data_IF_313303260569
#
_entry.id   IF_313303260569
#
_cell.length_a   1.000
_cell.length_b   1.000
_cell.length_c   1.000
_cell.angle_alpha   90.00
_cell.angle_beta   90.00
_cell.angle_gamma   90.00
#
_symmetry.space_group_name_H-M   'P 1'
#
loop_
_entity.id
_entity.type
_entity.pdbx_description
1 polymer ?
#
# COMPACT_ATOMS: atom_id res chain seq x y z
N UNK A 1 8.87 -13.37 -16.85
CA UNK A 1 7.81 -13.95 -15.47
C UNK A 1 8.88 -13.68 -14.69
N UNK A 2 8.37 -13.97 -13.19
CA UNK A 2 9.29 -14.00 -11.98
C UNK A 2 9.69 -14.36 -11.56
N UNK A 3 10.71 -14.26 -10.97
CA UNK A 3 12.13 -14.99 -10.54
C UNK A 3 11.90 -15.74 -9.53
N UNK A 4 12.65 -17.07 -9.27
CA UNK A 4 12.29 -17.71 -7.45
C UNK A 4 12.73 -16.62 -7.11
N UNK A 5 12.48 -16.40 -5.63
CA UNK A 5 12.79 -15.82 -4.18
C UNK A 5 12.91 -16.76 -3.33
N UNK A 6 13.56 -16.32 -2.03
CA UNK A 6 13.80 -16.84 -0.91
C UNK A 6 12.93 -17.51 -0.41
N UNK A 7 12.41 -16.89 0.14
CA UNK A 7 11.05 -16.70 0.99
C UNK A 7 10.47 -18.56 1.35
N UNK A 8 10.38 -18.31 2.48
CA UNK A 8 9.80 -20.09 2.82
C UNK A 8 8.55 -19.49 3.63
N UNK A 9 7.97 -20.83 4.25
CA UNK A 9 6.72 -20.62 5.17
C UNK A 9 6.70 -19.62 6.26
N UNK A 10 7.92 -20.14 7.06
CA UNK A 10 7.90 -19.18 8.08
C UNK A 10 8.27 -17.67 7.88
N UNK A 11 8.68 -16.89 6.67
CA UNK A 11 8.52 -15.82 6.42
C UNK A 11 6.99 -15.25 6.12
N UNK A 12 6.69 -16.47 5.68
CA UNK A 12 5.09 -15.94 5.30
C UNK A 12 4.17 -15.60 6.09
N UNK A 13 4.44 -16.49 7.74
CA UNK A 13 3.85 -16.93 8.61
C UNK A 13 4.13 -15.90 9.16
N UNK A 14 5.26 -15.19 9.71
CA UNK A 14 5.99 -13.84 10.34
C UNK A 14 5.20 -12.57 9.53
N UNK A 15 4.96 -12.44 8.08
CA UNK A 15 4.40 -11.55 7.81
C UNK A 15 2.58 -11.27 8.00
N UNK A 16 1.85 -13.02 7.26
CA UNK A 16 0.99 -12.80 7.89
C UNK A 16 0.40 -12.51 9.38
N UNK A 17 1.55 -12.81 9.94
CA UNK A 17 1.21 -12.42 11.87
C UNK A 17 0.65 -11.24 12.04
N UNK A 18 2.19 -10.23 11.65
CA UNK A 18 2.33 -8.89 11.69
C UNK A 18 0.73 -8.09 10.33
N UNK A 19 0.12 -8.76 9.74
CA UNK A 19 -0.54 -8.09 9.03
C UNK A 19 -1.88 -8.34 9.85
N UNK A 20 -2.23 -9.53 10.31
CA UNK A 20 -3.19 -9.86 10.99
C UNK A 20 -3.41 -9.27 12.63
N UNK A 21 -2.17 -9.04 12.97
CA UNK A 21 -2.13 -8.24 14.05
C UNK A 21 -2.60 -7.03 13.93
N UNK A 22 -2.00 -6.40 12.89
CA UNK A 22 -2.08 -4.89 12.40
C UNK A 22 -4.14 -4.55 12.23
N UNK A 23 -4.68 -5.83 11.32
CA UNK A 23 -5.80 -5.57 11.28
C UNK A 23 -6.69 -5.75 12.63
N UNK A 24 -7.01 -6.84 13.65
CA UNK A 24 -7.43 -7.08 15.06
C UNK A 24 -7.24 -5.57 15.99
N UNK A 25 -5.71 -5.20 16.34
CA UNK A 25 -5.51 -4.07 16.44
C UNK A 25 -6.19 -2.99 16.34
N UNK A 26 -6.06 -2.59 14.86
CA UNK A 26 -7.23 -1.50 14.07
C UNK A 26 -9.01 -1.84 14.51
N UNK A 27 -9.29 -2.95 14.21
CA UNK A 27 -10.91 -3.31 14.49
C UNK A 27 -11.04 -3.26 16.06
N UNK A 28 -10.03 -3.95 17.18
CA UNK A 28 -9.99 -3.86 18.25
C UNK A 28 -10.15 -2.55 18.57
N UNK A 29 -9.10 -1.11 18.26
CA UNK A 29 -8.79 -0.06 18.75
C UNK A 29 -10.51 0.75 18.17
N UNK A 30 -11.25 0.36 17.25
CA UNK A 30 -11.98 1.24 16.93
C UNK A 30 -13.67 0.70 17.64
N UNK A 31 -13.76 -0.93 18.17
CA UNK A 31 -14.65 -1.12 18.91
C UNK A 31 -14.44 -0.51 20.52
N UNK A 32 -13.42 -0.17 20.96
CA UNK A 32 -13.33 0.17 22.32
C UNK A 32 -13.59 2.02 21.75
N UNK A 33 -13.70 2.11 20.68
CA UNK A 33 -13.44 3.68 20.97
C UNK A 33 -12.28 4.55 21.49
N UNK A 34 -10.93 3.50 21.42
CA UNK A 34 -9.72 4.43 21.52
C UNK A 34 -9.36 4.92 20.49
N UNK A 35 -8.88 6.43 20.84
CA UNK A 35 -8.09 7.38 20.17
C UNK A 35 -7.50 6.40 19.05
N UNK A 36 -7.41 5.86 17.62
CA UNK A 36 -6.69 5.65 16.92
C UNK A 36 -5.41 6.95 16.87
N UNK A 37 -4.26 6.25 16.24
CA UNK A 37 -3.12 7.40 16.13
C UNK A 37 -3.49 8.61 15.12
N UNK A 38 -4.40 8.23 14.31
CA UNK A 38 -5.25 9.60 13.33
C UNK A 38 -6.20 10.32 14.30
N UNK A 39 -6.61 9.79 15.34
CA UNK A 39 -7.57 10.79 16.22
C UNK A 39 -6.82 11.44 17.43
N UNK A 40 -5.60 11.31 17.48
CA UNK A 40 -4.95 11.93 18.24
C UNK A 40 -4.74 13.28 18.55
N UNK A 41 -5.23 14.14 19.39
CA UNK A 41 -4.88 15.43 19.33
C UNK A 41 -3.76 16.08 19.03
N UNK A 42 -2.54 15.32 19.20
CA UNK A 42 -1.60 15.96 18.32
C UNK A 42 -0.65 15.04 17.47
N UNK A 43 -0.49 15.68 16.46
CA UNK A 43 0.12 14.95 14.99
C UNK A 43 0.91 14.18 15.21
N UNK A 44 1.73 14.61 16.43
CA UNK A 44 3.10 14.19 16.14
C UNK A 44 3.34 13.10 16.63
N UNK A 45 2.20 12.80 17.40
CA UNK A 45 2.17 11.15 18.03
C UNK A 45 1.90 9.92 16.85
N UNK A 46 0.75 10.58 16.18
CA UNK A 46 0.62 9.98 14.33
C UNK A 46 1.83 9.42 13.74
N UNK A 47 2.37 10.74 14.02
CA UNK A 47 3.77 10.75 12.87
C UNK A 47 4.84 9.64 13.59
N UNK A 48 5.02 9.45 14.93
CA UNK A 48 6.08 8.65 15.56
C UNK A 48 5.36 7.35 15.45
N UNK A 49 4.05 7.29 15.53
CA UNK A 49 3.38 5.41 15.61
C UNK A 49 4.15 5.18 14.08
N UNK A 50 3.54 6.19 13.41
CA UNK A 50 3.72 5.61 11.78
C UNK A 50 5.20 5.44 11.56
N UNK A 51 5.95 6.13 11.90
CA UNK A 51 7.79 5.88 11.93
C UNK A 51 8.15 4.82 12.28
N UNK A 52 7.50 4.33 13.64
CA UNK A 52 7.62 2.85 14.52
C UNK A 52 7.21 1.88 13.64
N UNK A 53 6.14 1.82 12.66
CA UNK A 53 5.29 0.54 12.02
C UNK A 53 6.02 0.60 11.06
N UNK A 54 6.61 1.56 9.82
CA UNK A 54 7.00 1.62 8.87
C UNK A 54 8.48 1.22 9.04
N UNK A 55 8.92 1.33 9.82
CA UNK A 55 10.75 1.74 10.24
C UNK A 55 10.71 0.00 10.99
N UNK A 56 10.05 -0.30 11.29
CA UNK A 56 9.70 -1.74 12.45
C UNK A 56 9.27 -2.87 11.15
N UNK A 57 8.67 -2.61 10.08
CA UNK A 57 8.51 -3.30 8.80
C UNK A 57 9.70 -3.33 7.46
N UNK A 58 10.10 -2.41 7.90
CA UNK A 58 12.08 -1.98 7.33
C UNK A 58 12.78 -3.01 8.01
N UNK A 59 13.12 -3.22 8.87
CA UNK A 59 14.09 -3.97 10.14
C UNK A 59 13.39 -5.16 9.53
N UNK A 60 12.24 -5.51 9.78
CA UNK A 60 11.78 -7.36 9.80
C UNK A 60 11.93 -7.83 8.26
N UNK A 61 12.11 -7.01 7.35
CA UNK A 61 12.50 -6.85 5.67
C UNK A 61 13.75 -7.19 5.90
N UNK A 62 14.40 -6.59 6.43
CA UNK A 62 16.26 -6.61 6.52
C UNK A 62 16.55 -7.74 6.83
N UNK A 63 16.24 -8.04 8.11
CA UNK A 63 16.29 -9.79 9.18
C UNK A 63 15.73 -10.71 8.13
N UNK A 64 14.97 -10.65 7.63
CA UNK A 64 14.35 -11.66 6.64
C UNK A 64 15.27 -11.88 5.17
N UNK A 65 16.09 -10.81 5.16
CA UNK A 65 17.11 -11.13 3.44
C UNK A 65 18.07 -11.74 4.12
N UNK A 66 18.60 -11.27 5.20
CA UNK A 66 20.00 -11.57 6.06
C UNK A 66 20.09 -13.09 5.94
N UNK A 67 18.45 -13.36 6.74
CA UNK A 67 18.30 -14.73 7.45
C UNK A 67 18.53 -15.89 6.33
N UNK A 68 18.20 -15.16 4.92
CA UNK A 68 18.30 -16.04 3.70
C UNK A 68 19.59 -15.82 2.98
N UNK A 69 20.77 -15.39 4.06
CA UNK A 69 22.23 -14.74 3.05
C UNK A 69 21.50 -14.19 1.82
N UNK A 70 20.47 -13.81 1.49
CA UNK A 70 20.34 -12.61 0.09
C UNK A 70 20.90 -11.59 0.46
N UNK A 71 21.01 -10.94 -0.82
CA UNK A 71 20.72 -9.30 -0.80
C UNK A 71 19.37 -8.66 -1.54
N UNK A 72 19.69 -7.56 -1.00
CA UNK A 72 18.44 -6.34 -1.64
C UNK A 72 18.06 -6.80 -3.01
N UNK A 73 19.15 -6.95 -3.94
CA UNK A 73 19.12 -6.67 -5.24
C UNK A 73 18.71 -8.27 -6.35
N UNK A 74 19.12 -9.23 -5.46
CA UNK A 74 18.41 -10.39 -5.86
C UNK A 74 16.95 -10.86 -5.22
N UNK A 75 17.24 -10.64 -3.68
CA UNK A 75 15.59 -10.23 -3.48
C UNK A 75 14.13 -10.13 -3.42
N UNK A 76 14.70 -8.95 -4.50
CA UNK A 76 13.70 -8.01 -4.83
C UNK A 76 14.02 -7.45 -5.87
N UNK A 77 14.31 -7.48 -7.34
CA UNK A 77 14.98 -7.50 -8.50
C UNK A 77 15.14 -5.97 -8.76
N UNK A 78 16.23 -5.39 -7.89
CA UNK A 78 16.56 -3.94 -8.25
C UNK A 78 18.23 -4.35 -8.78
N UNK A 79 18.55 -5.05 -9.78
CA UNK A 79 19.40 -5.19 -10.89
C UNK A 79 18.70 -4.80 -12.22
N UNK A 80 17.59 -4.19 -12.37
CA UNK A 80 17.31 -3.65 -13.61
C UNK A 80 18.20 -2.68 -13.99
N UNK A 81 19.20 -3.05 -15.13
CA UNK A 81 20.23 -2.19 -16.08
C UNK A 81 18.79 -0.81 -16.82
N UNK A 82 17.51 -1.07 -16.15
CA UNK A 82 16.89 -0.12 -17.30
C UNK A 82 15.95 0.68 -16.49
N UNK A 83 16.22 1.34 -15.38
CA UNK A 83 15.71 2.32 -14.43
C UNK A 83 14.49 3.56 -15.28
N UNK A 84 15.08 3.79 -16.55
CA UNK A 84 14.17 4.42 -17.06
C UNK A 84 13.09 4.39 -17.59
N UNK A 85 13.27 2.48 -18.19
CA UNK A 85 11.85 1.83 -18.23
C UNK A 85 11.24 1.66 -17.34
N UNK A 86 11.22 1.02 -16.33
CA UNK A 86 10.70 1.18 -14.91
C UNK A 86 9.59 2.29 -14.75
N UNK A 87 10.81 3.05 -14.69
CA UNK A 87 9.50 4.73 -14.90
C UNK A 87 8.97 5.05 -15.78
N UNK A 88 9.38 4.95 -16.85
CA UNK A 88 8.30 5.43 -18.27
C UNK A 88 7.01 3.94 -18.07
N UNK A 89 7.13 2.84 -17.78
CA UNK A 89 6.09 1.91 -17.53
C UNK A 89 5.14 2.27 -16.25
N UNK A 90 5.80 2.69 -15.22
CA UNK A 90 5.10 3.08 -14.58
C UNK A 90 4.22 4.54 -14.57
N UNK A 91 4.84 5.57 -15.45
CA UNK A 91 3.98 6.40 -15.65
C UNK A 91 2.90 6.43 -16.46
N UNK A 92 3.10 5.12 -17.51
CA UNK A 92 2.27 4.79 -18.24
C UNK A 92 0.89 4.09 -17.77
N UNK A 93 1.17 2.73 -17.26
CA UNK A 93 0.36 2.29 -16.15
C UNK A 93 -0.68 3.06 -14.74
N UNK A 94 0.37 3.71 -14.40
CA UNK A 94 -0.44 4.39 -13.24
C UNK A 94 -1.41 5.35 -13.96
N UNK A 95 -1.37 6.11 -15.31
CA UNK A 95 -1.65 7.14 -16.17
C UNK A 95 -3.17 6.12 -16.58
N UNK A 96 -3.20 4.99 -16.58
CA UNK A 96 -4.42 4.14 -17.17
C UNK A 96 -5.45 4.11 -15.69
N UNK A 97 -4.62 3.54 -14.68
CA UNK A 97 -4.72 3.25 -13.21
C UNK A 97 -5.78 4.08 -12.84
N UNK A 98 -5.63 5.18 -12.80
CA UNK A 98 -6.25 6.75 -12.17
C UNK A 98 -7.19 6.81 -12.23
N UNK A 99 -7.97 6.87 -13.74
CA UNK A 99 -9.48 7.07 -13.65
C UNK A 99 -9.82 5.60 -13.79
N UNK A 100 -9.45 4.90 -13.87
CA UNK A 100 -10.33 3.30 -13.50
C UNK A 100 -10.59 3.76 -11.81
N UNK A 101 -9.53 3.89 -11.15
CA UNK A 101 -9.61 3.84 -9.85
C UNK A 101 -10.66 4.81 -9.48
N UNK A 102 -10.62 5.96 -10.03
CA UNK A 102 -11.70 6.68 -9.65
C UNK A 102 -13.26 6.82 -9.54
N UNK A 103 -13.37 6.32 -11.17
CA UNK A 103 -14.59 5.13 -11.68
C UNK A 103 -15.09 4.49 -10.48
N UNK A 104 -13.96 3.79 -10.30
CA UNK A 104 -14.27 2.27 -9.18
C UNK A 104 -15.12 2.92 -7.61
N UNK A 105 -14.32 3.89 -7.54
CA UNK A 105 -14.71 4.28 -6.45
C UNK A 105 -15.85 4.92 -6.32
N UNK A 106 -16.23 5.78 -7.16
CA UNK A 106 -17.35 6.36 -7.78
C UNK A 106 -18.74 5.04 -8.00
N UNK A 107 -18.37 4.05 -8.04
CA UNK A 107 -18.92 3.03 -7.92
C UNK A 107 -19.21 2.76 -6.72
N UNK A 108 -18.35 2.42 -5.51
CA UNK A 108 -18.53 1.62 -4.23
C UNK A 108 -18.96 2.91 -3.67
N UNK A 109 -19.08 4.39 -3.65
CA UNK A 109 -19.81 5.35 -2.59
C UNK A 109 -21.26 4.86 -3.43
N UNK A 110 -21.45 5.13 -4.68
CA UNK A 110 -23.27 4.67 -5.23
C UNK A 110 -24.09 3.45 -4.59
N UNK A 111 -22.73 1.96 -4.27
CA UNK A 111 -23.48 0.93 -4.08
C UNK A 111 -23.59 1.16 -2.77
N UNK A 112 -22.74 1.79 -1.34
CA UNK A 112 -22.62 2.33 -0.28
C UNK A 112 -24.18 2.97 0.06
N UNK A 113 -24.35 4.33 -1.02
CA UNK A 113 -25.43 4.94 -0.77
C UNK A 113 -26.83 4.07 -0.91
N UNK A 114 -26.81 3.05 -1.56
CA UNK A 114 -27.73 2.17 -2.01
C UNK A 114 -28.46 1.29 -1.08
N UNK A 115 -27.50 0.84 -0.11
CA UNK A 115 -27.03 0.37 1.62
C UNK A 115 -27.36 1.76 2.19
N UNK A 116 -27.49 2.54 2.46
CA UNK A 116 -27.45 3.70 3.20
C UNK A 116 -26.16 3.61 4.29
N UNK A 117 -25.21 3.01 3.85
CA UNK A 117 -23.83 3.42 4.23
C UNK A 117 -22.96 4.31 3.69
N UNK A 118 -22.81 5.13 4.67
CA UNK A 118 -21.96 7.10 4.37
C UNK A 118 -20.40 6.50 4.00
N UNK A 119 -20.49 6.78 2.97
CA UNK A 119 -19.12 7.25 1.65
C UNK A 119 -18.34 8.02 2.80
N UNK A 120 -17.35 7.31 3.71
CA UNK A 120 -15.81 7.99 4.28
C UNK A 120 -15.04 8.16 3.64
N UNK A 121 -14.30 9.59 3.28
CA UNK A 121 -12.87 9.04 2.89
C UNK A 121 -11.78 8.79 3.78
N UNK A 122 -10.55 8.31 3.19
CA UNK A 122 -9.69 7.91 4.27
C UNK A 122 -9.03 8.91 5.17
N UNK A 123 -8.60 8.90 6.37
CA UNK A 123 -7.88 9.75 7.68
C UNK A 123 -7.10 10.73 6.86
N UNK A 124 -6.34 10.40 6.13
CA UNK A 124 -5.11 11.25 5.62
C UNK A 124 -6.01 11.82 4.43
N UNK A 125 -6.50 11.53 3.50
CA UNK A 125 -7.62 12.45 3.00
C UNK A 125 -8.07 13.75 3.50
N UNK A 126 -9.13 12.92 4.65
CA UNK A 126 -9.95 14.05 5.73
C UNK A 126 -8.66 15.62 6.09
N UNK A 127 -7.39 14.88 6.51
CA UNK A 127 -6.91 16.14 6.96
C UNK A 127 -6.00 16.43 5.85
N UNK A 128 -6.03 16.50 5.09
CA UNK A 128 -5.81 17.52 3.52
C UNK A 128 -6.58 18.12 3.48
N UNK A 129 -8.03 17.87 3.29
CA UNK A 129 -9.29 18.41 3.19
C UNK A 129 -9.53 19.53 3.77
N UNK A 130 -8.78 19.42 5.52
CA UNK A 130 -9.42 19.83 6.42
C UNK A 130 -8.59 21.39 7.05
N UNK A 131 -7.51 21.09 5.86
CA UNK A 131 -6.19 21.95 5.81
C UNK A 131 -5.29 21.80 7.55
N UNK A 132 -4.06 21.70 7.24
CA UNK A 132 -3.37 21.17 8.03
C UNK A 132 -1.82 21.99 7.63
N UNK A 133 -1.05 22.22 8.72
CA UNK A 133 0.11 23.45 8.67
C UNK A 133 1.04 22.43 7.74
N UNK A 134 2.25 23.21 6.73
CA UNK A 134 2.83 22.88 5.84
C UNK A 134 3.90 21.52 6.25
N UNK A 135 4.24 21.88 7.55
CA UNK A 135 4.88 20.68 8.19
C UNK A 135 4.46 19.33 8.73
N UNK A 136 3.58 19.19 9.20
CA UNK A 136 2.91 18.02 8.83
C UNK A 136 2.04 17.32 7.50
N UNK A 137 1.71 18.21 6.80
CA UNK A 137 1.85 18.32 5.29
C UNK A 137 2.88 17.43 4.54
N UNK A 138 3.57 18.20 4.47
CA UNK A 138 4.62 17.66 4.38
C UNK A 138 5.50 16.05 4.66
N UNK A 139 5.14 15.84 5.95
CA UNK A 139 5.38 14.39 6.24
C UNK A 139 4.74 13.49 6.43
N UNK A 140 3.03 14.13 5.85
CA UNK A 140 1.99 13.24 5.70
C UNK A 140 2.28 12.60 4.29
N UNK A 141 2.79 13.77 3.33
CA UNK A 141 2.90 13.61 2.14
C UNK A 141 4.13 12.38 1.70
N UNK A 142 5.21 12.19 2.66
CA UNK A 142 6.10 11.26 2.59
C UNK A 142 5.91 10.14 3.05
N UNK A 143 4.99 10.45 4.38
CA UNK A 143 4.63 9.00 4.27
C UNK A 143 3.50 8.00 3.50
N UNK A 144 3.04 9.25 3.01
CA UNK A 144 1.60 8.56 1.56
C UNK A 144 2.47 8.13 0.28
N UNK A 145 3.45 9.25 0.03
CA UNK A 145 4.20 8.71 -1.26
C UNK A 145 5.31 8.10 -1.85
N UNK A 146 6.17 7.86 -0.28
CA UNK A 146 7.27 7.29 -0.37
C UNK A 146 7.33 5.79 0.67
N UNK A 147 6.87 6.16 2.21
CA UNK A 147 7.18 5.25 2.77
C UNK A 147 6.42 4.03 2.93
N UNK A 148 4.94 4.86 2.80
CA UNK A 148 4.19 3.33 2.71
C UNK A 148 4.30 2.94 1.25
N UNK A 149 4.25 3.07 0.03
CA UNK A 149 4.60 2.69 -1.22
C UNK A 149 5.36 1.13 -0.98
N UNK A 150 6.71 1.60 -0.40
CA UNK A 150 7.82 1.23 -0.20
C UNK A 150 7.85 -0.21 0.51
N UNK A 151 7.23 0.01 1.60
CA UNK A 151 6.94 -1.13 3.18
C UNK A 151 5.97 -2.01 2.55
N UNK A 152 4.77 -1.33 1.78
CA UNK A 152 3.63 -2.43 0.91
C UNK A 152 4.13 -3.38 0.09
N UNK A 153 4.62 -2.48 -0.63
CA UNK A 153 5.62 -3.39 -2.13
C UNK A 153 6.34 -4.63 -1.72
N UNK A 154 7.00 -4.68 -0.44
CA UNK A 154 8.04 -4.93 -0.04
C UNK A 154 7.30 -6.42 0.33
N UNK A 155 6.28 -6.07 1.43
CA UNK A 155 5.75 -6.87 1.81
C UNK A 155 4.78 -7.81 1.26
N UNK A 156 3.92 -7.15 0.51
CA UNK A 156 2.70 -8.06 -0.59
C UNK A 156 3.32 -8.55 -1.92
N UNK A 157 4.11 -7.79 -2.44
CA UNK A 157 5.18 -7.87 -3.59
C UNK A 157 6.12 -8.81 -3.78
N UNK A 158 6.97 -8.10 -2.97
CA UNK A 158 8.43 -8.79 -2.20
C UNK A 158 8.29 -9.76 -1.88
N UNK A 159 7.57 -10.17 -0.60
CA UNK A 159 7.49 -11.57 -0.14
C UNK A 159 5.98 -12.24 -0.23
N UNK A 160 4.65 -11.78 0.19
CA UNK A 160 3.55 -12.65 0.17
C UNK A 160 3.36 -13.40 -1.18
N UNK A 161 3.19 -12.14 -1.93
CA UNK A 161 2.81 -12.53 -3.82
C UNK A 161 3.79 -13.86 -4.24
N UNK A 162 5.04 -13.48 -4.33
CA UNK A 162 6.30 -14.79 -4.73
C UNK A 162 6.05 -16.01 -3.82
N UNK A 163 6.00 -15.62 -2.71
CA UNK A 163 5.86 -17.16 -1.67
C UNK A 163 4.49 -17.69 -2.22
N UNK A 164 3.36 -17.63 -2.56
CA UNK A 164 2.03 -18.22 -2.55
C UNK A 164 1.98 -18.76 -4.18
N UNK A 165 2.47 -18.36 -4.92
CA UNK A 165 3.17 -18.34 -6.49
C UNK A 165 4.06 -19.53 -6.26
N UNK A 166 4.88 -19.35 -5.82
CA UNK A 166 5.61 -20.74 -5.48
C UNK A 166 5.30 -22.08 -5.10
N UNK A 167 4.31 -21.77 -4.09
CA UNK A 167 3.59 -22.90 -3.69
C UNK A 167 2.83 -23.67 -4.74
N UNK A 168 2.70 -23.52 -5.88
CA UNK A 168 1.56 -23.80 -7.05
C UNK A 168 0.57 -23.12 -7.46
N UNK A 169 0.40 -21.70 -6.09
CA UNK A 169 -1.18 -21.19 -6.07
C UNK A 169 -1.09 -19.65 -6.91
N UNK A 170 -0.52 -19.39 -8.36
CA UNK A 170 -0.46 -18.30 -8.72
C UNK A 170 -1.51 -17.28 -9.08
N UNK A 171 -3.11 -17.85 -9.36
CA UNK A 171 -4.30 -17.49 -9.36
C UNK A 171 -4.69 -16.31 -7.85
N UNK A 172 -4.16 -17.61 -6.79
CA UNK A 172 -4.31 -17.41 -5.63
C UNK A 172 -3.50 -15.88 -5.24
N UNK A 173 -2.05 -16.40 -5.19
CA UNK A 173 -0.96 -14.90 -4.81
C UNK A 173 -1.75 -13.45 -5.83
N UNK A 174 -2.19 -13.84 -7.15
CA UNK A 174 -2.59 -12.46 -7.51
C UNK A 174 -3.92 -11.89 -6.95
N UNK A 175 -5.17 -12.60 -7.06
CA UNK A 175 -6.27 -12.19 -6.24
C UNK A 175 -6.17 -12.04 -4.54
N UNK A 176 -5.65 -13.14 -4.20
CA UNK A 176 -5.40 -12.61 -2.73
C UNK A 176 -4.85 -11.73 -1.95
N UNK A 177 -3.65 -11.32 -2.49
CA UNK A 177 -2.75 -11.17 -1.98
C UNK A 177 -3.21 -9.19 -2.75
N UNK A 178 -3.88 -9.08 -3.20
CA UNK A 178 -4.61 -7.48 -4.57
C UNK A 178 -6.08 -7.28 -3.27
N UNK A 179 -6.84 -8.21 -3.21
CA UNK A 179 -7.87 -8.53 -1.85
C UNK A 179 -7.22 -7.96 -0.73
N UNK A 180 -6.38 -8.33 -0.08
CA UNK A 180 -5.99 -8.14 1.42
C UNK A 180 -5.46 -6.71 1.75
N UNK A 181 -4.43 -6.60 0.27
CA UNK A 181 -4.22 -5.32 0.31
C UNK A 181 -5.20 -4.08 0.35
N UNK A 182 -6.32 -4.50 -0.56
CA UNK A 182 -7.58 -3.15 -0.40
C UNK A 182 -8.28 -3.34 1.15
N UNK A 183 -8.15 -4.81 1.77
CA UNK A 183 -8.92 -5.44 2.73
C UNK A 183 -8.15 -4.54 4.65
N UNK A 184 -6.94 -4.43 4.29
CA UNK A 184 -5.96 -3.52 5.38
C UNK A 184 -5.88 -1.98 4.98
N UNK A 185 -7.00 -1.91 4.67
CA UNK A 185 -6.87 -0.16 4.15
C UNK A 185 -8.47 0.08 5.35
N UNK A 186 -8.88 -0.41 5.59
CA UNK A 186 -10.27 -0.62 6.79
C UNK A 186 -11.22 0.54 6.08
N UNK A 187 -11.42 0.54 4.81
CA UNK A 187 -11.98 1.87 4.08
C UNK A 187 -12.92 1.13 2.86
N UNK A 188 -14.66 0.85 3.00
CA UNK A 188 -15.61 0.24 2.17
C UNK A 188 -15.37 1.32 0.83
N UNK A 189 -15.17 2.25 0.60
CA UNK A 189 -15.22 3.29 -0.26
C UNK A 189 -14.39 3.16 -1.46
N UNK A 190 -12.62 3.13 -0.52
CA UNK A 190 -11.61 2.71 -1.42
C UNK A 190 -11.39 1.10 -1.52
N UNK A 191 -12.04 0.15 -1.42
CA UNK A 191 -11.88 -1.33 -1.14
C UNK A 191 -11.73 -1.51 -2.97
N UNK A 192 -12.51 -1.31 -3.67
CA UNK A 192 -12.42 -1.79 -5.07
C UNK A 192 -11.15 -1.32 -5.81
N UNK A 193 -10.77 0.08 -5.87
CA UNK A 193 -10.30 1.08 -6.15
C UNK A 193 -8.79 0.30 -5.72
N UNK A 194 -8.71 0.01 -4.49
CA UNK A 194 -6.90 -0.72 -4.06
C UNK A 194 -7.21 -1.88 -4.09
N UNK A 195 -8.15 -2.87 -4.17
CA UNK A 195 -7.97 -4.08 -5.14
C UNK A 195 -7.86 -4.42 -6.53
N UNK A 196 -8.25 -3.36 -7.17
CA UNK A 196 -7.51 -2.93 -8.57
C UNK A 196 -6.17 -2.57 -9.14
N UNK A 197 -5.56 -1.42 -7.79
CA UNK A 197 -3.77 -1.33 -7.50
C UNK A 197 -3.10 -2.44 -7.45
N UNK A 198 -3.86 -3.20 -6.29
CA UNK A 198 -3.42 -4.31 -5.82
C UNK A 198 -3.02 -5.50 -7.33
N UNK A 199 -4.03 -5.38 -7.69
CA UNK A 199 -3.66 -6.84 -9.12
C UNK A 199 -2.45 -6.36 -10.02
N UNK A 200 -2.61 -4.65 -10.41
CA UNK A 200 -1.99 -4.11 -11.46
C UNK A 200 -0.51 -4.17 -10.73
N UNK A 201 -0.22 -3.87 -9.83
CA UNK A 201 0.82 -3.75 -8.71
C UNK A 201 1.82 -5.48 -9.06
N UNK A 202 0.98 -6.08 -8.83
CA UNK A 202 1.13 -7.88 -8.48
C UNK A 202 1.66 -8.20 -10.49
N UNK A 203 0.62 -7.57 -11.44
CA UNK A 203 0.99 -7.83 -12.83
C UNK A 203 2.87 -7.13 -12.93
N UNK A 204 2.59 -5.85 -12.80
CA UNK A 204 4.12 -5.15 -12.93
C UNK A 204 4.85 -6.06 -12.80
N UNK A 205 4.70 -6.17 -11.25
CA UNK A 205 6.11 -7.10 -10.62
C UNK A 205 6.50 -8.27 -11.56
N UNK A 206 5.41 -8.95 -11.81
CA UNK A 206 5.37 -10.57 -12.49
C UNK A 206 6.10 -10.23 -14.01
N UNK A 207 5.88 -9.34 -14.77
CA UNK A 207 6.08 -8.76 -15.90
C UNK A 207 7.28 -8.13 -15.63
N UNK A 208 7.92 -7.59 -14.82
CA UNK A 208 9.75 -6.83 -14.49
C UNK A 208 10.31 -7.58 -13.72
N UNK A 209 10.17 -8.42 -13.22
CA UNK A 209 10.71 -9.00 -11.77
C UNK A 209 11.30 -8.16 -11.39
N UNK A 210 11.00 -6.41 -10.75
CA UNK A 210 11.51 -5.99 -10.53
C UNK A 210 10.85 -4.58 -9.55
N UNK A 211 11.30 -4.99 -8.28
CA UNK A 211 9.97 -4.41 -7.79
C UNK A 211 9.98 -2.82 -7.50
N UNK A 212 10.91 -1.89 -8.48
CA UNK A 212 11.14 -0.31 -8.69
C UNK A 212 10.03 -0.20 -9.60
N UNK A 213 9.69 -0.98 -10.31
CA UNK A 213 8.16 -0.87 -11.32
C UNK A 213 6.96 -0.57 -10.47
N UNK A 214 6.32 -1.52 -9.67
CA UNK A 214 5.58 -1.63 -8.44
C UNK A 214 5.39 -0.46 -7.79
N UNK A 215 6.73 -0.05 -6.68
CA UNK A 215 6.75 0.92 -5.91
C UNK A 215 6.32 2.77 -6.70
N UNK A 216 7.15 2.57 -7.93
CA UNK A 216 7.26 4.06 -8.67
C UNK A 216 5.87 4.18 -9.13
N UNK A 217 4.66 3.10 -9.63
CA UNK A 217 3.68 3.39 -9.60
C UNK A 217 2.20 3.51 -8.93
N UNK A 218 2.86 3.00 -7.82
CA UNK A 218 2.31 2.96 -6.41
C UNK A 218 2.48 4.45 -5.86
N UNK A 219 3.59 4.91 -5.83
CA UNK A 219 4.09 6.12 -5.38
C UNK A 219 3.41 7.07 -6.73
N UNK A 220 3.26 7.00 -7.70
CA UNK A 220 2.84 8.38 -8.45
C UNK A 220 1.26 8.10 -8.60
N UNK A 221 0.39 6.88 -7.93
CA UNK A 221 -1.08 6.18 -7.99
C UNK A 221 -0.90 7.43 -6.56
N UNK A 222 -0.34 7.54 -5.08
CA UNK A 222 -0.68 7.78 -3.98
C UNK A 222 -0.25 9.40 -4.22
N UNK A 223 0.57 9.75 -4.69
CA UNK A 223 0.94 11.34 -5.61
C UNK A 223 -0.02 12.07 -5.89
N UNK A 224 -0.67 11.54 -6.92
CA UNK A 224 -1.70 11.83 -7.91
C UNK A 224 -3.55 11.61 -6.78
N UNK A 225 -3.52 11.15 -6.13
CA UNK A 225 -5.05 11.17 -5.20
C UNK A 225 -4.35 12.44 -4.05
N UNK A 226 -2.98 12.08 -3.33
CA UNK A 226 -2.47 13.41 -2.55
C UNK A 226 -2.85 15.03 -3.16
N UNK A 227 -2.56 15.18 -4.80
CA UNK A 227 -2.88 16.62 -4.65
C UNK A 227 -4.61 16.82 -5.11
N UNK A 228 -4.87 15.91 -5.90
CA UNK A 228 -6.45 15.56 -5.86
C UNK A 228 -7.27 16.10 -4.29
N UNK A 229 -6.86 15.05 -3.46
CA UNK A 229 -7.08 16.20 -2.07
C UNK A 229 -6.91 17.33 -1.61
N UNK A 230 -5.55 17.57 -1.68
CA UNK A 230 -5.34 18.99 -1.70
C UNK A 230 -5.93 19.84 -2.44
N UNK A 231 -6.36 19.89 -3.30
CA UNK A 231 -6.86 20.84 -4.72
C UNK A 231 -8.19 21.45 -4.42
N UNK A 232 -8.91 19.29 -3.80
CA UNK A 232 -10.52 19.80 -3.22
C UNK A 232 -10.36 20.90 -2.11
N UNK A 233 -9.38 20.92 -1.41
CA UNK A 233 -9.41 21.91 -0.30
C UNK A 233 -9.49 23.39 -0.40
N UNK A 234 -9.25 23.76 -1.51
CA UNK A 234 -8.28 25.52 -1.88
C UNK A 234 -10.46 25.63 -2.99
N UNK A 235 -11.22 25.14 -3.01
CA UNK A 235 -12.53 25.07 -3.75
C UNK A 235 -13.75 25.37 -2.64
N UNK A 236 -13.57 25.75 -1.36
CA UNK A 236 -14.46 26.06 -0.81
C UNK A 236 -13.86 27.01 0.20
#
# INVERSE_FOLDING_TARGET
MLSEKPWKLQDFLVVMALLISFLLLSVLSSLLGLPTSARAQNPASGFLVAIGLYGSILVLVHFLVQRHRANWRGAFGFNSPRPVSALLLALGVTSIILPVAWALGSVSSRVMDQFALKAVPQQSVKMLQTGIPLGPEIFLAMLAIVLAPVTEELLFRGILYPFIKQQGYPKLALWGTAVLFGMLHLNLMTFLPLTFLGLVLAWLYETTDNLTAPILAHSLFNLANFFRAAMENQTF
#
